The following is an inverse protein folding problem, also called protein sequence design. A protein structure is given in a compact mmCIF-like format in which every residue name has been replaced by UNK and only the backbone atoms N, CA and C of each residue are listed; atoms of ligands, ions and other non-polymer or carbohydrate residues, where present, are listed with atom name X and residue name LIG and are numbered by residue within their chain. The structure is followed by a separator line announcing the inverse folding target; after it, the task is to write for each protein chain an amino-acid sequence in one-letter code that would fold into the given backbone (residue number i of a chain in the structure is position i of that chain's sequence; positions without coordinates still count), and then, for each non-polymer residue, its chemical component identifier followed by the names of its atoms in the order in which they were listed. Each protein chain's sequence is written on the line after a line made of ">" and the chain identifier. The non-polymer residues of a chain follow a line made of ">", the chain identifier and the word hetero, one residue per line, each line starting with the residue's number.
data_IF_574985856892
#
_entry.id   IF_574985856892
#
_cell.length_a   1.000
_cell.length_b   1.000
_cell.length_c   1.000
_cell.angle_alpha   90.00
_cell.angle_beta   90.00
_cell.angle_gamma   90.00
#
_symmetry.space_group_name_H-M   'P 1'
#
loop_
_entity.id
_entity.type
_entity.pdbx_description
1 polymer ?
#
# COMPACT_ATOMS: atom_id res chain seq x y z
N UNK A 1 -31.90 -29.57 -6.70
CA UNK A 1 -32.23 -30.49 -6.11
C UNK A 1 -32.81 -31.27 -4.76
N UNK A 2 -33.41 -30.75 -4.07
CA UNK A 2 -34.57 -31.31 -2.80
C UNK A 2 -35.32 -31.88 -3.63
N UNK A 3 -35.76 -31.78 -4.59
CA UNK A 3 -36.78 -33.30 -5.64
C UNK A 3 -36.09 -34.55 -5.37
N UNK A 4 -34.95 -34.57 -6.18
CA UNK A 4 -33.90 -35.54 -6.12
C UNK A 4 -33.64 -36.36 -4.72
N UNK A 5 -32.91 -35.52 -4.00
CA UNK A 5 -32.61 -36.06 -1.99
C UNK A 5 -33.67 -35.51 -1.34
N UNK A 6 -34.63 -36.05 -1.45
CA UNK A 6 -35.95 -35.50 -0.35
C UNK A 6 -35.78 -36.14 1.26
N UNK A 7 -35.26 -36.95 1.16
CA UNK A 7 -34.52 -37.55 3.00
C UNK A 7 -33.24 -37.13 3.19
N UNK A 8 -31.87 -36.65 2.36
CA UNK A 8 -30.94 -35.89 2.59
C UNK A 8 -30.82 -34.42 3.04
N UNK A 9 -30.27 -34.12 4.80
CA UNK A 9 -30.43 -32.71 5.35
C UNK A 9 -29.53 -31.94 4.59
N UNK A 10 -29.80 -30.85 4.47
CA UNK A 10 -28.94 -29.50 3.67
C UNK A 10 -28.55 -28.83 5.18
N UNK A 11 -27.08 -28.71 4.79
CA UNK A 11 -26.17 -27.88 5.17
C UNK A 11 -25.88 -26.32 4.51
N UNK A 12 -26.29 -25.39 4.81
CA UNK A 12 -25.55 -24.40 3.93
C UNK A 12 -24.49 -23.54 4.51
N UNK A 13 -23.36 -23.31 4.24
CA UNK A 13 -22.18 -22.62 5.13
C UNK A 13 -22.38 -21.35 4.68
N UNK A 14 -22.23 -20.19 4.69
CA UNK A 14 -21.40 -18.85 4.46
C UNK A 14 -21.00 -18.35 5.42
N UNK A 15 -19.82 -17.32 4.92
CA UNK A 15 -18.74 -16.42 5.68
C UNK A 15 -19.49 -15.42 6.06
N UNK A 16 -20.28 -14.97 5.29
CA UNK A 16 -20.81 -13.26 5.26
C UNK A 16 -22.22 -13.85 4.78
N UNK A 17 -23.04 -13.25 5.39
CA UNK A 17 -24.38 -13.33 5.15
C UNK A 17 -25.59 -12.25 5.58
N UNK A 18 -25.98 -11.23 5.25
CA UNK A 18 -27.04 -10.26 5.52
C UNK A 18 -28.10 -10.90 5.81
N UNK A 19 -29.04 -10.50 6.83
CA UNK A 19 -30.53 -11.21 6.68
C UNK A 19 -31.35 -11.18 5.77
N UNK A 20 -30.88 -10.76 4.50
CA UNK A 20 -31.43 -11.09 3.12
C UNK A 20 -30.97 -12.03 2.76
N UNK A 21 -29.98 -11.81 2.55
CA UNK A 21 -28.94 -13.03 2.08
C UNK A 21 -29.20 -14.32 2.16
N UNK A 22 -28.98 -14.47 3.91
CA UNK A 22 -29.55 -16.04 4.44
C UNK A 22 -31.03 -16.33 3.90
N UNK A 23 -32.34 -15.12 4.33
CA UNK A 23 -33.60 -15.30 3.54
C UNK A 23 -33.61 -15.74 1.72
N UNK A 24 -32.70 -15.67 1.12
CA UNK A 24 -32.55 -15.77 -0.46
C UNK A 24 -32.13 -17.29 -0.13
N UNK A 25 -31.00 -17.54 0.48
CA UNK A 25 -30.32 -18.65 0.06
C UNK A 25 -31.30 -20.02 0.65
N UNK A 26 -32.55 -19.81 2.48
CA UNK A 26 -33.20 -20.27 2.55
C UNK A 26 -34.44 -20.68 1.52
N UNK A 27 -35.09 -19.86 0.52
CA UNK A 27 -35.66 -19.99 -0.56
C UNK A 27 -35.23 -20.32 -1.61
N UNK A 28 -34.47 -20.38 -1.95
CA UNK A 28 -33.22 -20.77 -3.05
C UNK A 28 -33.07 -22.27 -3.13
N UNK A 29 -32.97 -22.54 -1.51
CA UNK A 29 -32.56 -24.26 -1.44
C UNK A 29 -33.94 -24.83 -1.17
N UNK A 30 -34.48 -24.49 -0.78
CA UNK A 30 -35.86 -24.81 -0.79
C UNK A 30 -36.01 -25.54 0.77
N UNK A 31 -35.05 -24.66 2.01
CA UNK A 31 -35.21 -25.04 3.22
C UNK A 31 -36.57 -25.29 3.29
N UNK A 32 -36.90 -26.31 4.64
CA UNK A 32 -37.92 -26.14 5.14
C UNK A 32 -37.16 -26.10 7.02
N UNK A 33 -37.90 -25.17 7.61
CA UNK A 33 -37.95 -24.88 9.11
C UNK A 33 -36.35 -24.84 9.58
N UNK A 34 -35.36 -23.88 8.54
CA UNK A 34 -34.09 -24.54 8.51
C UNK A 34 -33.49 -23.48 9.95
N UNK A 35 -32.44 -24.19 10.71
CA UNK A 35 -31.84 -24.16 12.05
C UNK A 35 -30.80 -22.93 11.76
N UNK A 36 -31.07 -21.50 11.63
CA UNK A 36 -30.18 -20.75 11.67
C UNK A 36 -29.12 -20.39 12.84
N UNK A 37 -27.87 -20.75 12.47
CA UNK A 37 -26.95 -20.41 13.49
C UNK A 37 -26.06 -19.40 12.96
N UNK A 38 -25.88 -17.79 13.78
CA UNK A 38 -25.50 -16.98 13.18
C UNK A 38 -24.25 -16.40 14.23
N UNK A 39 -23.38 -16.27 14.23
CA UNK A 39 -22.13 -15.70 14.99
C UNK A 39 -21.98 -14.45 14.17
N UNK A 40 -21.00 -13.83 15.12
CA UNK A 40 -20.81 -12.31 15.36
C UNK A 40 -19.30 -12.46 14.37
N UNK A 41 -19.39 -11.73 13.33
CA UNK A 41 -18.32 -12.09 12.41
C UNK A 41 -16.94 -11.02 12.82
N UNK A 42 -17.28 -10.33 13.82
CA UNK A 42 -16.72 -9.31 14.03
C UNK A 42 -14.61 -9.69 14.38
N UNK A 43 -14.04 -8.86 14.08
CA UNK A 43 -12.44 -9.61 13.73
C UNK A 43 -12.23 -8.40 14.70
N UNK A 44 -11.61 -8.57 15.93
CA UNK A 44 -10.99 -7.39 17.03
C UNK A 44 -10.00 -7.27 16.80
N UNK A 45 -9.35 -7.84 16.26
CA UNK A 45 -7.55 -7.79 16.24
C UNK A 45 -7.36 -6.90 14.45
N UNK A 46 -8.22 -6.78 13.91
CA UNK A 46 -7.74 -5.67 12.54
C UNK A 46 -8.81 -4.42 12.71
N UNK A 47 -7.46 -3.52 12.11
CA UNK A 47 -7.66 -2.44 12.78
C UNK A 47 -8.07 -1.67 11.00
N UNK A 48 -8.80 -1.33 10.54
CA UNK A 48 -9.80 -1.07 9.40
C UNK A 48 -9.73 0.31 8.85
N UNK A 49 -9.03 0.99 7.82
CA UNK A 49 -8.70 2.16 7.62
C UNK A 49 -9.10 2.50 5.99
N UNK A 50 -8.98 3.93 5.71
CA UNK A 50 -9.25 4.08 4.13
C UNK A 50 -8.39 5.53 3.89
N UNK A 51 -8.15 5.72 2.50
CA UNK A 51 -7.32 7.29 2.49
C UNK A 51 -8.20 7.03 0.96
N UNK A 52 -7.68 8.66 0.57
CA UNK A 52 -7.86 8.82 -0.69
C UNK A 52 -6.24 8.47 -1.04
N UNK A 53 -6.50 8.17 -2.49
CA UNK A 53 -5.31 8.24 -3.63
C UNK A 53 -5.66 9.04 -4.64
N UNK A 54 -4.06 10.04 -5.24
CA UNK A 54 -4.76 10.96 -6.64
C UNK A 54 -5.55 10.36 -7.51
N UNK A 55 -6.35 11.17 -8.02
CA UNK A 55 -6.92 10.63 -9.20
C UNK A 55 -6.24 9.97 -10.29
N UNK A 56 -5.50 10.29 -10.80
CA UNK A 56 -5.12 9.59 -12.07
C UNK A 56 -3.33 10.13 -12.49
N UNK A 57 -2.60 9.16 -12.99
CA UNK A 57 -1.44 9.27 -13.37
C UNK A 57 -0.40 7.84 -12.59
N UNK A 58 0.33 7.05 -13.12
CA UNK A 58 1.27 6.12 -12.36
C UNK A 58 1.92 7.02 -11.70
N UNK A 59 2.29 8.14 -11.31
CA UNK A 59 3.17 8.79 -10.97
C UNK A 59 2.55 8.66 -9.59
N UNK A 60 1.25 8.70 -9.49
CA UNK A 60 0.78 8.45 -7.86
C UNK A 60 0.67 7.47 -7.53
N UNK A 61 0.38 6.37 -8.00
CA UNK A 61 0.57 4.84 -7.96
C UNK A 61 1.66 4.76 -7.12
N UNK A 62 2.78 5.28 -7.79
CA UNK A 62 4.11 5.18 -7.26
C UNK A 62 3.76 5.74 -5.19
N UNK A 63 3.50 6.60 -5.32
CA UNK A 63 3.67 7.36 -3.78
C UNK A 63 3.10 6.21 -2.71
N UNK A 64 2.49 5.36 -3.57
CA UNK A 64 1.31 4.61 -2.56
C UNK A 64 2.49 3.66 -2.47
N UNK A 65 3.19 3.49 -3.57
CA UNK A 65 3.84 1.86 -3.29
C UNK A 65 5.27 1.73 -3.36
N UNK A 66 5.72 3.03 -3.45
CA UNK A 66 7.36 3.79 -3.04
C UNK A 66 7.31 3.18 -1.33
N UNK A 67 7.27 3.78 -0.89
CA UNK A 67 6.99 3.40 0.91
C UNK A 67 6.81 1.46 0.66
N UNK A 68 6.34 1.05 0.84
CA UNK A 68 6.58 -0.34 0.53
C UNK A 68 7.38 -1.24 0.11
N UNK A 69 7.67 -0.90 -1.04
CA UNK A 69 8.97 -0.99 -1.57
C UNK A 69 10.23 -1.37 -0.50
N UNK A 70 10.41 0.47 -0.11
CA UNK A 70 11.47 0.96 0.64
C UNK A 70 11.52 -0.17 2.08
N UNK A 71 10.19 -0.21 2.28
CA UNK A 71 10.61 -1.15 4.27
C UNK A 71 10.79 -2.54 3.46
N UNK A 72 9.86 -2.71 2.48
CA UNK A 72 10.22 -4.37 2.30
C UNK A 72 12.14 -4.41 2.22
N UNK A 73 12.64 -3.54 1.15
CA UNK A 73 13.99 -3.41 0.80
C UNK A 73 14.77 -3.59 2.55
N UNK A 74 14.40 -2.96 3.57
CA UNK A 74 15.14 -2.89 4.59
C UNK A 74 14.40 -4.16 5.27
N UNK A 75 12.77 -4.03 5.16
CA UNK A 75 13.00 -5.45 6.83
C UNK A 75 13.00 -6.67 5.78
N UNK A 76 12.85 -7.37 4.61
CA UNK A 76 13.20 -8.47 4.00
C UNK A 76 12.30 -8.98 4.57
N UNK A 77 12.68 -10.46 5.08
CA UNK A 77 11.88 -11.40 5.58
C UNK A 77 11.35 -10.77 7.13
N UNK A 78 11.31 -10.14 7.69
CA UNK A 78 10.84 -9.60 8.53
C UNK A 78 9.41 -8.35 8.27
N UNK A 79 9.99 -8.18 6.95
CA UNK A 79 8.18 -7.27 6.30
C UNK A 79 7.15 -8.55 6.58
N UNK A 80 6.35 -7.64 6.73
CA UNK A 80 4.96 -8.14 7.68
C UNK A 80 3.97 -8.99 6.63
N UNK A 81 3.74 -10.03 6.01
CA UNK A 81 3.00 -10.86 4.97
C UNK A 81 2.12 -9.86 4.16
N UNK A 82 1.65 -8.99 3.34
CA UNK A 82 1.11 -8.75 2.70
C UNK A 82 0.22 -8.92 1.62
N UNK A 83 -0.76 -8.92 1.42
CA UNK A 83 -2.23 -9.22 0.29
C UNK A 83 -2.20 -7.66 -0.17
N UNK A 84 -2.14 -7.13 -1.30
CA UNK A 84 -2.75 -6.15 -2.10
C UNK A 84 -3.76 -6.59 -3.30
N UNK A 85 -4.69 -6.52 -2.72
CA UNK A 85 -6.20 -6.56 -3.81
C UNK A 85 -6.22 -5.42 -4.83
N UNK A 86 -6.63 -5.91 -6.04
CA UNK A 86 -7.03 -4.81 -7.09
C UNK A 86 -8.04 -5.31 -8.23
N UNK A 87 -8.03 -4.67 -9.06
CA UNK A 87 -8.44 -5.53 -10.19
C UNK A 87 -7.10 -5.86 -11.42
N UNK A 88 -7.05 -7.01 -12.51
CA UNK A 88 -5.93 -7.38 -13.11
C UNK A 88 -4.93 -6.17 -13.02
N UNK A 89 -5.69 -5.34 -13.87
CA UNK A 89 -4.80 -3.97 -14.71
C UNK A 89 -3.60 -3.44 -13.18
N UNK A 90 -4.78 -3.13 -12.22
CA UNK A 90 -3.98 -2.59 -10.86
C UNK A 90 -2.88 -3.60 -10.63
N UNK A 91 -2.89 -4.82 -10.35
CA UNK A 91 -1.75 -5.21 -9.67
C UNK A 91 -0.80 -5.98 -10.92
N UNK A 92 -1.22 -5.47 -12.09
CA UNK A 92 0.11 -6.01 -12.51
C UNK A 92 0.50 -4.97 -12.48
N UNK A 93 0.12 -3.53 -12.61
CA UNK A 93 1.38 -2.21 -12.97
C UNK A 93 1.73 -2.12 -11.76
N UNK A 94 1.24 -2.46 -10.32
CA UNK A 94 2.13 -2.88 -9.45
C UNK A 94 3.22 -3.94 -9.14
N UNK A 95 3.23 -4.90 -9.98
CA UNK A 95 3.97 -5.93 -9.44
C UNK A 95 4.98 -5.31 -10.49
N UNK A 96 4.95 -4.82 -11.41
CA UNK A 96 5.70 -4.50 -13.07
C UNK A 96 6.61 -2.91 -12.19
N UNK A 97 5.65 -2.27 -10.94
CA UNK A 97 6.51 -1.14 -10.39
C UNK A 97 7.64 -1.88 -9.31
N UNK A 98 7.12 -2.61 -8.57
CA UNK A 98 7.84 -3.72 -7.53
C UNK A 98 9.19 -4.38 -8.09
N UNK A 99 8.67 -4.91 -9.60
CA UNK A 99 9.92 -5.78 -10.11
C UNK A 99 11.16 -4.52 -10.74
N UNK A 100 10.62 -3.32 -11.31
CA UNK A 100 11.45 -2.27 -11.70
C UNK A 100 12.65 -1.86 -10.50
N UNK A 101 12.01 -1.32 -9.01
CA UNK A 101 12.29 -0.35 -7.88
C UNK A 101 13.11 -1.45 -7.34
N UNK A 102 12.31 -2.53 -7.54
CA UNK A 102 13.68 -3.74 -6.22
C UNK A 102 14.64 -4.12 -7.13
N UNK A 103 14.61 -4.26 -8.50
CA UNK A 103 15.51 -4.67 -9.25
C UNK A 103 16.25 -6.34 -8.51
N UNK A 104 17.61 -6.62 -8.38
CA UNK A 104 18.18 -7.52 -7.75
C UNK A 104 17.86 -7.94 -6.69
N UNK A 105 17.39 -6.63 -5.74
CA UNK A 105 17.07 -7.04 -4.21
C UNK A 105 15.81 -7.44 -4.17
N UNK A 106 14.74 -8.35 -5.05
CA UNK A 106 13.69 -8.57 -4.89
C UNK A 106 13.85 -10.51 -4.77
N UNK A 107 15.00 -11.04 -4.86
CA UNK A 107 15.21 -11.91 -4.07
C UNK A 107 16.00 -12.11 -2.88
N UNK A 108 15.81 -13.53 -2.11
CA UNK A 108 16.02 -13.48 -0.85
C UNK A 108 16.73 -14.85 -0.82
N UNK A 109 17.89 -15.10 -0.51
CA UNK A 109 18.81 -14.04 0.40
C UNK A 109 19.43 -13.30 -0.64
N UNK A 110 19.74 -11.93 -0.54
CA UNK A 110 20.70 -10.53 -1.30
C UNK A 110 21.21 -11.59 -2.74
N UNK A 111 21.28 -11.72 -3.66
CA UNK A 111 22.26 -12.59 -4.90
C UNK A 111 21.89 -13.85 -5.21
N UNK A 112 20.83 -14.06 -4.53
CA UNK A 112 19.93 -15.58 -4.78
C UNK A 112 19.42 -15.11 -6.37
N UNK A 113 19.39 -16.32 -6.83
CA UNK A 113 19.79 -17.00 -8.12
C UNK A 113 18.36 -16.24 -8.54
N UNK A 114 17.80 -16.11 -9.79
CA UNK A 114 16.77 -15.17 -10.25
C UNK A 114 15.27 -16.50 -10.84
N UNK A 115 15.15 -16.93 -9.63
CA UNK A 115 14.06 -17.78 -9.33
C UNK A 115 12.87 -17.72 -8.63
N UNK A 116 11.79 -18.10 -9.09
CA UNK A 116 10.76 -17.65 -8.53
C UNK A 116 10.50 -18.17 -6.95
N UNK A 117 11.00 -19.17 -6.60
CA UNK A 117 11.59 -19.54 -4.83
C UNK A 117 11.91 -18.41 -4.07
N UNK A 118 12.60 -17.89 -5.09
CA UNK A 118 13.66 -16.89 -4.07
C UNK A 118 12.94 -15.67 -4.03
N UNK A 119 12.01 -15.29 -4.45
CA UNK A 119 11.28 -14.22 -4.95
C UNK A 119 10.65 -13.26 -3.53
N UNK A 120 10.77 -11.99 -3.10
CA UNK A 120 10.08 -11.99 -2.24
C UNK A 120 8.73 -10.85 -2.39
N UNK A 121 8.30 -11.21 -3.76
CA UNK A 121 6.93 -10.95 -4.17
C UNK A 121 6.18 -11.39 -5.07
N UNK A 122 5.04 -11.52 -5.84
CA UNK A 122 4.60 -12.57 -6.41
C UNK A 122 2.83 -12.01 -7.13
N UNK A 123 2.39 -12.56 -8.00
CA UNK A 123 1.00 -12.31 -8.49
C UNK A 123 0.41 -13.56 -8.30
N UNK A 124 -0.83 -13.23 -8.12
CA UNK A 124 -2.01 -14.61 -8.04
C UNK A 124 -3.45 -13.72 -8.11
N UNK A 125 -3.84 -14.20 -9.43
CA UNK A 125 -5.27 -13.97 -10.46
C UNK A 125 -5.34 -15.69 -11.02
N UNK A 126 -6.86 -15.30 -11.79
CA UNK A 126 -7.01 -16.77 -12.28
C UNK A 126 -6.28 -17.01 -13.59
N UNK A 127 -5.82 -15.94 -14.27
CA UNK A 127 -5.27 -16.57 -15.49
C UNK A 127 -3.60 -17.05 -15.09
N UNK A 128 -3.02 -16.84 -13.75
CA UNK A 128 -2.03 -16.99 -13.42
C UNK A 128 -1.36 -18.59 -13.26
N UNK A 129 -0.44 -19.02 -14.30
CA UNK A 129 -0.20 -20.29 -14.17
C UNK A 129 -0.41 -21.33 -12.53
N UNK A 130 -1.21 -22.22 -12.84
CA UNK A 130 -1.78 -23.45 -11.87
C UNK A 130 -0.61 -23.96 -11.22
N UNK A 131 0.65 -24.56 -12.10
CA UNK A 131 1.71 -24.87 -11.05
C UNK A 131 2.13 -24.01 -9.70
N UNK A 132 1.95 -22.80 -10.25
CA UNK A 132 2.91 -21.52 -9.53
C UNK A 132 2.06 -20.91 -8.64
N UNK A 133 0.43 -21.23 -8.86
CA UNK A 133 -0.29 -21.08 -7.90
C UNK A 133 -0.43 -21.81 -6.88
N UNK A 134 -0.11 -23.14 -7.24
CA UNK A 134 -0.07 -24.49 -6.58
C UNK A 134 1.18 -24.23 -5.24
N UNK A 135 2.22 -23.86 -6.08
CA UNK A 135 3.98 -23.64 -5.16
C UNK A 135 3.61 -22.64 -4.18
N UNK A 136 2.74 -21.60 -4.31
CA UNK A 136 2.81 -20.65 -3.83
C UNK A 136 2.17 -20.57 -2.23
N UNK A 137 0.58 -21.40 -2.48
CA UNK A 137 -0.23 -21.55 -1.86
C UNK A 137 0.90 -22.68 -0.54
N UNK A 138 1.27 -24.23 -1.91
CA UNK A 138 1.81 -24.50 -0.16
C UNK A 138 2.85 -24.29 0.40
N UNK A 139 4.04 -23.48 -0.22
CA UNK A 139 5.17 -22.71 0.44
C UNK A 139 4.60 -21.69 1.68
N UNK A 140 3.71 -21.09 1.44
CA UNK A 140 2.57 -20.10 2.35
C UNK A 140 2.11 -21.28 3.57
N UNK A 141 1.56 -22.32 3.08
CA UNK A 141 0.68 -22.72 3.97
C UNK A 141 2.00 -23.68 5.13
N UNK A 142 2.95 -23.95 4.73
CA UNK A 142 4.00 -24.62 5.22
C UNK A 142 5.29 -23.94 5.64
N UNK A 143 4.81 -22.18 5.28
CA UNK A 143 6.26 -21.50 6.01
C UNK A 143 7.28 -21.33 5.56
N UNK A 144 7.40 -21.87 4.56
CA UNK A 144 9.13 -22.13 3.51
C UNK A 144 8.86 -20.85 2.44
N UNK A 145 7.98 -20.19 2.15
CA UNK A 145 8.00 -19.54 1.50
C UNK A 145 8.87 -17.85 1.80
N UNK A 146 9.55 -17.61 0.91
CA UNK A 146 9.88 -15.99 0.81
C UNK A 146 9.02 -15.09 0.81
N UNK A 147 8.10 -15.23 0.04
CA UNK A 147 7.32 -14.25 -0.33
C UNK A 147 6.56 -13.05 1.05
N UNK A 148 6.65 -11.89 0.44
CA UNK A 148 6.37 -10.99 1.71
C UNK A 148 5.19 -10.17 1.22
N UNK A 149 4.75 -10.14 -0.27
CA UNK A 149 4.32 -9.20 -0.57
C UNK A 149 3.62 -10.12 -2.16
N UNK A 150 2.06 -10.09 -1.99
CA UNK A 150 1.19 -11.07 -2.89
C UNK A 150 -0.24 -9.90 -3.64
N UNK A 151 0.47 -9.56 -4.86
CA UNK A 151 -0.72 -8.81 -5.59
C UNK A 151 -1.46 -9.62 -6.15
N UNK A 152 -2.67 -9.48 -5.94
CA UNK A 152 -4.25 -10.70 -6.02
C UNK A 152 -5.35 -9.97 -6.55
N UNK A 153 -6.34 -10.66 -7.23
CA UNK A 153 -7.35 -10.59 -7.69
C UNK A 153 -8.28 -11.17 -6.80
N UNK A 154 -9.39 -11.05 -6.41
CA UNK A 154 -10.44 -11.87 -5.96
C UNK A 154 -10.04 -13.49 -6.08
N UNK A 155 -9.67 -13.69 -6.58
CA UNK A 155 -9.07 -15.20 -7.47
C UNK A 155 -8.01 -15.79 -6.18
N UNK A 156 -8.01 -14.80 -5.14
CA UNK A 156 -6.58 -15.58 -4.15
C UNK A 156 -7.39 -15.57 -2.82
N UNK A 157 -7.25 -17.07 -2.42
CA UNK A 157 -8.10 -16.99 -1.10
C UNK A 157 -9.25 -17.94 -1.22
N UNK A 158 -9.87 -18.42 -2.24
CA UNK A 158 -10.97 -19.54 -2.19
C UNK A 158 -10.33 -20.49 -2.08
N UNK A 159 -10.89 -20.76 -0.81
CA UNK A 159 -9.88 -22.58 0.19
C UNK A 159 -8.85 -22.28 0.62
N UNK A 160 -7.81 -21.33 1.07
CA UNK A 160 -6.68 -20.73 1.30
C UNK A 160 -6.80 -20.54 2.57
N UNK A 161 -6.58 -20.77 3.95
CA UNK A 161 -5.94 -20.94 5.43
C UNK A 161 -4.95 -20.20 5.48
N UNK A 162 -4.69 -19.22 5.48
CA UNK A 162 -3.16 -18.56 5.63
C UNK A 162 -3.34 -17.40 6.73
N UNK A 163 -2.80 -18.44 7.92
CA UNK A 163 -3.14 -18.04 9.37
C UNK A 163 -2.10 -16.43 9.95
N UNK A 164 -0.99 -15.94 8.61
CA UNK A 164 0.29 -15.17 9.47
C UNK A 164 -0.20 -13.91 8.53
N UNK A 165 -1.08 -13.70 7.58
CA UNK A 165 -0.95 -12.24 7.07
C UNK A 165 -1.28 -11.09 8.38
N UNK A 166 -0.41 -10.68 8.21
CA UNK A 166 -0.85 -9.16 8.76
C UNK A 166 -1.64 -7.94 7.96
N UNK A 167 -1.03 -7.96 7.08
CA UNK A 167 -1.59 -6.92 6.18
C UNK A 167 -2.58 -7.06 4.71
N UNK A 168 -3.94 -6.30 4.88
CA UNK A 168 -4.52 -6.41 3.55
C UNK A 168 -4.89 -4.47 2.93
N UNK A 169 -4.34 -4.44 1.64
CA UNK A 169 -4.50 -3.32 1.00
C UNK A 169 -5.32 -3.21 -0.27
N UNK A 170 -6.40 -2.75 -0.19
CA UNK A 170 -6.96 -2.50 -1.92
C UNK A 170 -6.78 -1.36 -2.17
N UNK A 171 -6.43 -1.37 -3.34
CA UNK A 171 -5.91 -0.41 -4.75
C UNK A 171 -7.02 -0.45 -5.03
N UNK A 172 -7.88 0.65 -4.74
CA UNK A 172 -9.63 0.83 -5.12
C UNK A 172 -10.71 -0.45 -4.47
N UNK A 173 -11.90 0.02 -4.67
CA UNK A 173 -13.17 0.05 -3.87
C UNK A 173 -13.89 -0.89 -4.51
N UNK A 174 -13.77 -2.34 -3.73
CA UNK A 174 -14.72 -3.89 -3.83
C UNK A 174 -15.78 -3.38 -3.97
N UNK A 175 -16.51 -4.24 -4.80
CA UNK A 175 -17.89 -3.98 -5.37
C UNK A 175 -18.89 -3.69 -4.09
N UNK A 176 -19.09 -4.54 -3.30
CA UNK A 176 -19.75 -5.20 -2.34
C UNK A 176 -18.66 -4.96 -0.88
N UNK A 177 -19.63 -4.73 0.04
CA UNK A 177 -19.33 -4.79 1.78
C UNK A 177 -18.68 -6.68 1.88
N UNK A 178 -19.46 -7.68 1.46
CA UNK A 178 -19.24 -9.13 1.61
C UNK A 178 -17.68 -9.41 0.72
N UNK A 179 -17.69 -8.43 -0.35
CA UNK A 179 -16.53 -9.12 -0.97
C UNK A 179 -15.08 -8.08 -0.04
N UNK A 180 -15.43 -7.25 0.22
CA UNK A 180 -14.40 -6.69 0.88
C UNK A 180 -13.85 -7.07 2.55
N UNK A 181 -15.14 -7.52 2.93
CA UNK A 181 -15.38 -8.39 4.61
C UNK A 181 -14.55 -9.48 4.21
N UNK A 182 -14.84 -10.40 3.21
CA UNK A 182 -13.84 -11.70 2.72
C UNK A 182 -12.88 -11.46 2.45
N UNK A 183 -12.57 -10.52 2.05
CA UNK A 183 -10.91 -10.29 1.44
C UNK A 183 -10.20 -9.63 3.09
N UNK A 184 -10.64 -8.98 3.64
CA UNK A 184 -10.28 -8.07 4.81
C UNK A 184 -9.93 -9.07 6.18
N UNK A 185 -11.07 -9.75 5.78
CA UNK A 185 -10.79 -11.02 7.03
C UNK A 185 -9.74 -12.27 7.28
N UNK A 186 -9.30 -12.09 5.79
CA UNK A 186 -7.83 -13.00 6.22
C UNK A 186 -6.77 -12.64 6.39
N UNK A 187 -6.83 -11.36 6.74
CA UNK A 187 -6.03 -11.03 8.02
C UNK A 187 -6.13 -11.53 9.16
N UNK A 188 -5.10 -11.39 10.33
CA UNK A 188 -4.72 -12.21 11.31
C UNK A 188 -5.81 -13.43 11.83
N UNK A 189 -5.79 -14.17 11.14
CA UNK A 189 -6.58 -15.44 11.65
C UNK A 189 -5.94 -16.17 12.56
N UNK A 190 -5.05 -16.00 13.05
CA UNK A 190 -4.29 -15.92 14.38
C UNK A 190 -4.82 -15.52 15.32
N UNK A 191 -5.29 -14.39 15.40
CA UNK A 191 -5.75 -13.33 16.21
C UNK A 191 -4.57 -12.17 16.68
N UNK A 192 -3.34 -12.51 15.94
CA UNK A 192 -3.02 -11.23 16.00
C UNK A 192 -2.65 -10.32 15.61
N UNK A 193 -2.14 -8.79 15.71
CA UNK A 193 -2.86 -7.40 15.19
C UNK A 193 -2.41 -7.33 13.91
N UNK A 194 -3.40 -7.08 13.20
CA UNK A 194 -3.79 -6.94 11.59
C UNK A 194 -3.96 -5.74 10.81
N UNK A 195 -3.79 -5.06 9.72
CA UNK A 195 -4.48 -4.15 9.09
C UNK A 195 -5.26 -4.50 7.44
N UNK A 196 -6.16 -3.96 7.36
CA UNK A 196 -7.12 -3.58 6.27
C UNK A 196 -7.41 -1.95 5.91
N UNK A 197 -6.78 -1.94 4.97
CA UNK A 197 -6.58 -0.47 4.04
C UNK A 197 -7.55 -0.52 2.70
N UNK A 198 -7.64 0.43 2.66
CA UNK A 198 -8.48 0.66 1.40
C UNK A 198 -8.14 2.17 0.50
N UNK A 199 -7.41 2.11 -0.15
CA UNK A 199 -6.89 3.21 -1.10
C UNK A 199 -8.16 3.45 -2.25
N UNK A 200 -8.44 4.38 -1.98
CA UNK A 200 -9.80 4.82 -3.03
C UNK A 200 -9.76 5.86 -4.08
N UNK A 201 -10.29 6.66 -5.22
CA UNK A 201 -10.24 8.22 -5.23
C UNK A 201 -11.55 8.35 -6.29
N UNK A 202 -11.60 9.54 -6.54
CA UNK A 202 -13.16 9.64 -6.91
C UNK A 202 -13.24 8.61 -8.64
N UNK A 203 -13.05 8.27 -8.84
CA UNK A 203 -13.38 7.19 -10.12
C UNK A 203 -13.92 6.11 -9.22
N UNK A 204 -12.98 5.29 -8.18
CA UNK A 204 -13.45 4.62 -7.80
C UNK A 204 -15.14 4.79 -6.94
N UNK A 205 -15.52 5.79 -6.59
CA UNK A 205 -16.74 5.74 -5.45
C UNK A 205 -17.10 6.80 -6.59
N UNK A 206 -17.06 6.74 -8.33
CA UNK A 206 -17.94 7.64 -9.03
C UNK A 206 -19.59 7.14 -9.15
N UNK A 207 -20.49 8.12 -9.27
CA UNK A 207 -21.60 6.98 -9.59
C UNK A 207 -22.26 6.73 -11.11
N UNK A 208 -21.00 7.15 -11.91
CA UNK A 208 -21.50 6.21 -13.13
C UNK A 208 -20.64 4.14 -12.73
N UNK A 209 -20.10 3.97 -11.34
CA UNK A 209 -19.69 3.03 -11.27
C UNK A 209 -20.77 1.93 -10.85
N UNK A 210 -21.49 1.80 -11.61
CA UNK A 210 -23.14 1.08 -11.16
C UNK A 210 -22.96 -0.53 -10.56
N UNK A 211 -21.90 -1.00 -10.41
CA UNK A 211 -21.69 -2.39 -9.74
C UNK A 211 -21.04 -2.07 -8.33
N UNK A 212 -20.89 -0.50 -8.06
CA UNK A 212 -20.15 -0.52 -6.92
C UNK A 212 -21.37 -0.12 -5.47
N UNK A 213 -21.76 -0.96 -4.55
CA UNK A 213 -22.57 -0.47 -3.48
C UNK A 213 -22.52 0.52 -3.11
N UNK A 214 -23.72 1.12 -2.40
CA UNK A 214 -23.51 2.38 -1.88
C UNK A 214 -23.24 2.22 -0.44
N UNK A 215 -23.43 0.95 0.41
CA UNK A 215 -22.40 0.84 1.72
C UNK A 215 -20.87 1.46 1.63
N UNK A 216 -20.10 0.55 0.13
CA UNK A 216 -18.91 0.79 0.08
C UNK A 216 -18.57 1.91 -0.03
N UNK A 217 -19.34 2.65 -0.72
CA UNK A 217 -19.59 4.38 -1.35
C UNK A 217 -19.23 5.02 0.03
N UNK A 218 -19.76 4.71 0.70
CA UNK A 218 -20.20 5.23 2.19
C UNK A 218 -19.13 5.02 3.08
N UNK A 219 -18.62 4.11 3.18
CA UNK A 219 -17.79 3.11 3.76
C UNK A 219 -16.33 3.80 3.65
N UNK A 220 -15.79 4.14 2.18
CA UNK A 220 -14.75 4.81 2.26
C UNK A 220 -14.49 6.41 2.57
N UNK A 221 -16.12 7.16 2.02
CA UNK A 221 -16.08 8.10 2.61
C UNK A 221 -16.60 8.94 3.78
N UNK A 222 -17.58 8.02 4.66
CA UNK A 222 -17.81 9.24 5.65
C UNK A 222 -16.90 9.00 6.63
N UNK A 223 -16.62 9.80 7.21
CA UNK A 223 -15.87 10.10 8.67
C UNK A 223 -16.90 9.59 10.29
N UNK A 224 -16.93 8.05 9.85
CA UNK A 224 -17.24 7.53 11.08
C UNK A 224 -16.88 6.01 11.26
N UNK A 225 -17.19 5.44 11.96
CA UNK A 225 -16.30 4.50 13.12
C UNK A 225 -16.24 3.15 11.15
N UNK A 226 -15.55 2.96 10.85
CA UNK A 226 -15.79 1.39 10.16
C UNK A 226 -15.89 0.44 10.43
N UNK A 227 -15.86 0.07 11.43
CA UNK A 227 -15.68 -1.48 12.47
C UNK A 227 -17.41 -1.23 12.51
N UNK A 228 -17.88 -0.34 13.27
CA UNK A 228 -19.52 -0.38 13.35
C UNK A 228 -20.31 -0.05 11.80
N UNK A 229 -19.86 0.70 10.82
CA UNK A 229 -20.55 0.10 9.77
C UNK A 229 -20.51 -0.97 8.72
N UNK A 230 -19.23 -2.12 9.33
CA UNK A 230 -19.05 -3.02 8.88
C UNK A 230 -20.09 -3.95 9.68
N UNK A 231 -20.15 -3.97 10.65
CA UNK A 231 -21.56 -4.96 12.07
C UNK A 231 -22.52 -4.45 11.38
N UNK A 232 -23.22 -3.08 11.71
CA UNK A 232 -24.25 -2.60 10.95
C UNK A 232 -24.54 -3.55 9.84
N UNK A 233 -23.73 -3.07 8.90
CA UNK A 233 -24.43 -3.99 7.17
C UNK A 233 -24.54 -5.30 7.69
N UNK A 234 -23.99 -6.55 8.35
CA UNK A 234 -24.39 -7.94 8.69
C UNK A 234 -25.38 -7.94 9.69
N UNK A 235 -25.84 -6.42 10.56
CA UNK A 235 -27.10 -6.48 11.31
C UNK A 235 -26.40 -7.03 12.75
N UNK A 236 -25.36 -6.97 12.98
CA UNK A 236 -25.33 -6.79 14.60
C UNK A 236 -25.11 -5.34 15.16
N UNK A 237 -24.88 -5.37 16.44
CA UNK A 237 -24.53 -4.28 17.54
C UNK A 237 -23.70 -3.55 17.37
N UNK A 238 -22.95 -2.68 16.67
CA UNK A 238 -21.60 -2.11 17.58
C UNK A 238 -21.25 -2.75 18.70
N UNK A 239 -19.92 -2.97 18.26
CA UNK A 239 -18.66 -3.63 18.88
C UNK A 239 -18.76 -2.72 20.65
N UNK A 240 -18.44 -2.84 21.60
CA UNK A 240 -18.14 -2.29 22.87
C UNK A 240 -16.98 -1.16 22.38
N UNK A 241 -17.10 -0.55 23.00
CA UNK A 241 -15.87 0.80 23.09
C UNK A 241 -14.18 0.01 23.58
N UNK A 242 -13.27 -0.21 23.15
CA UNK A 242 -11.99 -0.90 23.08
C UNK A 242 -11.29 0.64 24.29
N UNK A 243 -10.66 0.00 25.37
CA UNK A 243 -10.15 0.63 25.96
C UNK A 243 -8.89 1.13 25.12
N UNK A 244 -7.93 1.11 23.99
CA UNK A 244 -7.42 1.56 22.82
C UNK A 244 -8.23 1.97 21.81
N UNK A 245 -8.79 3.37 21.59
CA UNK A 245 -9.44 3.52 20.33
C UNK A 245 -8.27 3.52 19.31
N UNK A 246 -7.43 4.30 19.62
CA UNK A 246 -6.28 4.08 17.95
C UNK A 246 -6.47 2.86 17.27
N UNK A 247 -6.57 1.46 18.36
CA UNK A 247 -6.59 0.50 17.66
C UNK A 247 -7.85 -0.12 16.83
N UNK A 248 -9.16 0.39 17.08
CA UNK A 248 -9.99 0.11 16.02
C UNK A 248 -10.11 0.73 14.38
N UNK A 249 -9.91 1.38 14.19
CA UNK A 249 -10.21 2.14 13.03
C UNK A 249 -9.96 3.87 12.91
N UNK A 250 -8.92 4.27 11.60
CA UNK A 250 -9.08 5.59 11.07
C UNK A 250 -9.82 6.02 12.13
N UNK A 251 -10.91 6.63 12.03
CA UNK A 251 -11.93 7.34 12.71
C UNK A 251 -11.44 7.00 14.03
N UNK A 252 -11.52 6.80 14.93
CA UNK A 252 -11.29 6.40 16.48
C UNK A 252 -9.88 6.42 16.40
N UNK A 253 -8.96 6.36 15.82
CA UNK A 253 -7.52 6.84 16.11
C UNK A 253 -7.26 8.52 15.80
N UNK A 254 -8.19 9.16 14.46
CA UNK A 254 -8.10 10.75 15.45
C UNK A 254 -8.78 11.18 16.50
N UNK A 255 -9.56 10.38 17.43
CA UNK A 255 -10.39 11.06 18.44
C UNK A 255 -9.83 10.58 19.68
N UNK A 256 -8.73 9.48 19.64
CA UNK A 256 -7.79 8.68 20.81
C UNK A 256 -6.94 10.29 21.47
N UNK A 257 -7.23 9.99 22.53
CA UNK A 257 -6.50 11.03 23.49
C UNK A 257 -5.47 9.96 24.63
N UNK A 258 -5.09 8.64 24.28
CA UNK A 258 -4.04 8.13 24.98
C UNK A 258 -3.24 8.71 25.22
N UNK A 259 -2.07 8.57 26.18
CA UNK A 259 -0.68 8.93 26.44
C UNK A 259 0.29 8.96 25.05
N UNK A 260 0.09 7.49 24.10
CA UNK A 260 1.11 6.78 23.08
C UNK A 260 -0.04 7.79 22.12
N UNK A 261 -0.50 8.66 21.54
CA UNK A 261 -0.96 8.98 20.72
C UNK A 261 -1.25 10.52 21.26
N UNK A 262 -0.70 11.05 22.36
CA UNK A 262 -0.83 12.19 22.86
C UNK A 262 1.06 12.69 22.44
N UNK A 263 1.67 11.53 22.95
CA UNK A 263 3.07 11.68 22.77
C UNK A 263 3.56 11.84 20.93
N UNK A 264 2.72 10.59 20.03
CA UNK A 264 2.64 11.05 18.77
C UNK A 264 2.45 12.21 18.00
N UNK A 265 1.90 13.01 18.38
CA UNK A 265 0.69 14.16 18.11
C UNK A 265 1.87 15.12 18.76
N UNK A 266 2.36 15.39 19.52
CA UNK A 266 3.41 16.21 20.63
C UNK A 266 5.28 16.08 19.47
N UNK A 267 5.30 15.10 19.12
CA UNK A 267 6.66 14.02 17.99
C UNK A 267 6.14 14.64 16.79
N UNK A 268 5.21 15.07 16.49
CA UNK A 268 4.55 14.88 15.15
C UNK A 268 4.87 17.00 15.25
N UNK A 269 4.35 17.49 16.49
CA UNK A 269 4.20 19.09 16.33
C UNK A 269 5.83 19.56 16.66
N UNK A 270 6.69 19.08 17.33
CA UNK A 270 8.06 19.35 17.36
C UNK A 270 8.97 18.84 16.41
N UNK A 271 8.56 18.15 15.20
CA UNK A 271 8.68 17.94 13.91
C UNK A 271 9.31 19.30 13.52
N UNK A 272 9.80 20.16 13.45
CA UNK A 272 9.88 21.43 12.42
C UNK A 272 9.71 20.50 10.93
N UNK A 273 8.87 21.12 10.04
CA UNK A 273 8.42 20.98 8.98
C UNK A 273 10.48 20.67 7.93
N UNK A 274 11.47 21.17 8.79
CA UNK A 274 12.69 20.91 8.50
C UNK A 274 13.45 20.42 9.60
N UNK A 275 13.81 19.08 9.58
CA UNK A 275 15.32 18.92 10.31
C UNK A 275 16.46 19.12 10.61
N UNK A 276 16.19 20.70 11.26
CA UNK A 276 18.02 21.10 11.47
C UNK A 276 18.12 20.40 12.36
N UNK A 277 19.41 19.04 11.49
CA UNK A 277 20.36 18.48 12.11
C UNK A 277 20.93 19.23 13.20
N UNK A 278 21.16 18.94 14.68
CA UNK A 278 21.99 19.54 15.38
C UNK A 278 23.39 19.88 15.05
N UNK A 279 23.60 21.03 14.60
CA UNK A 279 24.98 21.82 14.72
C UNK A 279 26.07 21.35 15.62
N UNK A 280 26.94 20.60 15.62
CA UNK A 280 27.87 20.57 16.56
C UNK A 280 28.37 21.81 16.34
N UNK A 281 28.82 22.91 16.68
CA UNK A 281 29.52 23.77 17.11
C UNK A 281 31.20 23.60 17.00
N UNK A 282 31.53 23.93 15.60
CA UNK A 282 33.17 24.05 15.73
C UNK A 282 33.45 24.67 14.30
N UNK A 283 34.09 25.83 14.35
CA UNK A 283 34.49 26.39 12.77
C UNK A 283 33.84 27.50 12.41
N UNK A 284 34.29 28.59 12.96
CA UNK A 284 33.75 29.67 12.31
C UNK A 284 34.29 29.77 10.55
N UNK A 285 33.30 29.64 9.75
CA UNK A 285 33.24 29.57 7.96
C UNK A 285 32.77 30.46 7.46
N UNK A 286 33.09 31.53 6.74
CA UNK A 286 32.37 32.68 6.45
C UNK A 286 30.60 31.72 5.57
N UNK A 287 29.67 32.66 5.69
CA UNK A 287 28.69 32.28 4.86
C UNK A 287 28.77 32.48 3.31
N UNK A 288 28.42 31.06 2.94
CA UNK A 288 28.39 31.16 1.43
C UNK A 288 27.52 31.65 0.90
N UNK A 289 27.84 32.63 -0.29
CA UNK A 289 26.46 33.91 -0.66
C UNK A 289 25.22 32.32 -1.61
N UNK A 290 23.69 33.25 -1.09
CA UNK A 290 23.11 32.24 -1.43
C UNK A 290 22.74 32.44 -2.82
N UNK A 291 22.49 31.06 -3.57
CA UNK A 291 22.22 31.06 -5.02
C UNK A 291 21.65 32.88 -5.74
N UNK A 292 21.92 33.29 -6.47
CA UNK A 292 20.74 34.42 -7.15
C UNK A 292 19.65 33.76 -7.91
N UNK A 293 18.49 34.96 -8.22
CA UNK A 293 17.26 34.20 -8.52
C UNK A 293 17.27 33.44 -9.91
N UNK A 294 18.52 34.24 -10.72
CA UNK A 294 18.97 33.32 -12.04
C UNK A 294 19.59 32.09 -12.36
N UNK A 295 21.06 32.19 -11.12
CA UNK A 295 21.14 30.96 -10.58
C UNK A 295 20.20 29.49 -10.54
N UNK A 296 19.41 29.93 -9.62
CA UNK A 296 18.17 28.98 -9.19
C UNK A 296 17.89 28.62 -10.32
N UNK A 297 17.11 29.42 -11.13
CA UNK A 297 16.21 28.94 -12.45
C UNK A 297 17.33 28.39 -13.69
N UNK A 298 18.60 28.69 -13.84
CA UNK A 298 19.33 27.86 -14.70
C UNK A 298 19.61 26.43 -14.34
N UNK A 299 19.88 26.30 -13.10
CA UNK A 299 20.18 25.18 -12.14
C UNK A 299 18.73 23.94 -12.19
N UNK A 300 17.58 24.96 -11.72
CA UNK A 300 16.53 24.18 -12.22
C UNK A 300 16.00 23.53 -13.89
N UNK A 301 16.67 24.37 -14.75
CA UNK A 301 16.06 24.25 -15.91
C UNK A 301 17.43 22.50 -16.75
N UNK A 302 18.28 22.90 -16.30
CA UNK A 302 19.41 21.83 -16.16
C UNK A 302 19.43 20.36 -15.81
N UNK A 303 18.82 20.55 -14.32
CA UNK A 303 18.24 19.49 -13.82
C UNK A 303 17.02 18.81 -14.35
N UNK A 304 16.03 19.57 -15.31
CA UNK A 304 15.05 19.49 -16.00
C UNK A 304 15.55 18.59 -16.99
N UNK A 305 16.17 19.08 -17.48
CA UNK A 305 16.77 18.48 -18.72
C UNK A 305 17.62 17.52 -18.33
N UNK A 306 18.32 16.89 -17.25
CA UNK A 306 18.84 15.70 -17.08
C UNK A 306 17.87 14.89 -16.73
N UNK A 307 16.79 15.00 -16.15
CA UNK A 307 15.56 14.08 -15.87
C UNK A 307 15.13 13.60 -17.34
N UNK A 308 14.97 14.79 -18.22
CA UNK A 308 14.45 13.99 -19.78
C UNK A 308 15.42 12.92 -20.64
N UNK A 309 16.96 13.82 -20.27
CA UNK A 309 17.64 12.83 -20.46
C UNK A 309 18.26 11.24 -20.63
N UNK A 310 17.10 11.06 -19.45
CA UNK A 310 17.37 9.45 -18.57
C UNK A 310 16.78 8.43 -19.57
N UNK A 311 17.30 7.18 -19.67
CA UNK A 311 16.57 6.39 -20.72
C UNK A 311 15.04 5.98 -19.99
N UNK A 312 14.05 5.78 -20.99
CA UNK A 312 13.01 5.89 -20.90
C UNK A 312 11.56 6.67 -21.47
N UNK A 313 12.42 7.83 -21.90
CA UNK A 313 12.05 8.76 -22.93
C UNK A 313 11.62 7.97 -24.03
N UNK A 314 10.62 7.15 -24.52
CA UNK A 314 10.05 7.33 -25.41
C UNK A 314 8.69 5.94 -25.67
N UNK A 315 8.04 5.87 -26.57
CA UNK A 315 6.40 5.11 -26.78
C UNK A 315 6.52 3.48 -26.06
N UNK A 316 7.66 2.77 -26.14
CA UNK A 316 8.31 1.91 -25.72
C UNK A 316 8.29 1.74 -24.21
N UNK A 317 8.35 2.27 -23.04
CA UNK A 317 8.46 2.18 -21.95
C UNK A 317 7.11 2.27 -21.27
N UNK A 318 6.96 1.36 -20.04
CA UNK A 318 5.42 1.56 -19.25
C UNK A 318 6.40 2.13 -18.11
N UNK A 319 5.84 3.69 -18.23
CA UNK A 319 6.00 4.31 -16.41
C UNK A 319 6.23 5.92 -17.42
N UNK A 320 6.46 6.76 -16.15
CA UNK A 320 6.70 7.79 -16.07
C UNK A 320 8.08 8.05 -15.94
N UNK A 321 7.86 9.34 -16.73
CA UNK A 321 9.59 10.12 -16.85
C UNK A 321 10.09 9.98 -14.95
N UNK A 322 9.40 10.75 -14.39
CA UNK A 322 9.66 10.44 -13.07
C UNK A 322 9.92 9.27 -12.27
N UNK A 323 9.65 7.82 -12.77
CA UNK A 323 9.60 6.35 -12.30
C UNK A 323 10.94 5.96 -13.44
N UNK A 324 11.11 6.65 -14.66
CA UNK A 324 12.07 6.31 -15.38
C UNK A 324 13.84 6.76 -14.65
N UNK A 325 13.70 8.18 -14.42
CA UNK A 325 14.59 8.65 -13.86
C UNK A 325 15.10 8.90 -12.22
N UNK A 326 14.18 8.49 -11.50
CA UNK A 326 13.82 8.74 -10.12
C UNK A 326 14.66 9.95 -9.45
N UNK A 327 14.21 10.88 -10.74
CA UNK A 327 14.42 12.64 -10.35
C UNK A 327 12.77 12.99 -10.59
N UNK A 328 11.92 13.25 -9.34
CA UNK A 328 10.96 14.25 -9.21
C UNK A 328 11.06 15.79 -9.38
N UNK A 329 10.21 16.12 -9.71
CA UNK A 329 10.08 17.93 -9.79
C UNK A 329 10.18 18.37 -8.85
N UNK A 330 9.85 17.98 -7.53
CA UNK A 330 9.78 18.17 -5.92
C UNK A 330 11.35 17.53 -5.18
N UNK A 331 12.11 17.22 -5.59
CA UNK A 331 13.24 16.85 -5.94
C UNK A 331 14.31 17.56 -6.54
N UNK A 332 14.09 17.92 -7.67
CA UNK A 332 14.64 18.93 -7.93
C UNK A 332 14.20 20.55 -7.43
N UNK A 333 13.36 20.93 -7.07
CA UNK A 333 12.79 21.79 -6.31
C UNK A 333 13.65 21.80 -5.28
N UNK A 334 14.07 20.78 -4.59
CA UNK A 334 14.46 20.58 -3.04
C UNK A 334 16.47 20.99 -3.58
N UNK A 335 16.79 19.97 -4.53
CA UNK A 335 18.05 20.36 -4.84
C UNK A 335 18.46 21.55 -5.04
N UNK A 336 17.60 22.50 -5.69
CA UNK A 336 17.98 23.97 -6.06
C UNK A 336 18.22 24.56 -4.91
N UNK A 337 17.07 24.56 -4.39
CA UNK A 337 17.14 25.38 -2.60
C UNK A 337 17.67 25.19 -1.67
N UNK A 338 18.37 23.60 -1.69
CA UNK A 338 20.11 22.83 -0.95
C UNK A 338 21.17 23.02 -1.46
N UNK A 339 21.46 23.81 -3.12
CA UNK A 339 22.26 23.72 -3.84
C UNK A 339 23.97 24.23 -3.27
N UNK A 340 23.49 24.91 -2.42
CA UNK A 340 24.46 25.69 -1.53
C UNK A 340 25.04 25.24 -0.43
N UNK A 341 24.61 24.31 0.02
CA UNK A 341 24.61 23.55 1.09
C UNK A 341 25.81 22.21 0.58
N UNK A 342 25.60 22.04 -0.75
CA UNK A 342 26.27 20.25 -1.30
C UNK A 342 28.03 20.73 -1.59
N UNK A 343 28.92 20.38 -0.96
CA UNK A 343 30.41 20.09 -0.85
C UNK A 343 30.68 19.00 -1.84
N UNK A 344 29.52 17.74 -2.24
CA UNK A 344 29.86 16.64 -2.69
C UNK A 344 28.80 15.79 -2.95
N UNK A 345 28.98 14.83 -4.35
CA UNK A 345 27.80 13.67 -4.10
C UNK A 345 27.35 13.49 -3.16
N UNK A 346 28.45 12.71 -2.42
CA UNK A 346 27.80 11.62 -0.84
C UNK A 346 26.99 12.89 -0.29
N UNK A 347 27.13 14.09 -0.06
CA UNK A 347 26.01 14.89 0.54
C UNK A 347 24.92 15.27 -0.31
N UNK A 348 24.36 14.91 -1.58
CA UNK A 348 23.74 14.88 -2.32
C UNK A 348 22.80 13.29 -1.58
N UNK A 349 23.17 12.19 -1.64
CA UNK A 349 22.73 11.23 -1.08
C UNK A 349 22.68 10.65 0.30
N UNK A 350 23.09 11.60 1.24
CA UNK A 350 22.91 11.77 2.66
C UNK A 350 21.80 12.75 2.79
N UNK A 351 21.80 13.58 2.24
CA UNK A 351 20.38 14.80 2.00
C UNK A 351 19.15 14.37 1.68
N UNK A 352 19.07 13.48 0.78
CA UNK A 352 17.87 13.49 -0.31
C UNK A 352 17.87 12.15 -1.16
N UNK A 353 16.23 11.88 -1.45
CA UNK A 353 16.04 10.57 -1.39
C UNK A 353 16.51 10.08 -2.71
N UNK A 354 17.93 10.27 -3.25
CA UNK A 354 18.17 9.82 -4.79
C UNK A 354 18.79 8.35 -4.90
N UNK A 355 18.28 8.08 -6.21
CA UNK A 355 17.81 6.37 -6.42
C UNK A 355 19.28 5.38 -6.55
N UNK A 356 20.06 5.98 -7.13
CA UNK A 356 21.53 5.54 -7.72
C UNK A 356 22.73 6.55 -7.53
N UNK A 357 23.96 5.93 -6.60
CA UNK A 357 25.09 6.54 -6.73
C UNK A 357 25.54 7.56 -8.13
N UNK A 358 25.14 6.70 -9.41
CA UNK A 358 25.48 7.40 -10.54
C UNK A 358 24.58 8.84 -11.25
N UNK A 359 23.24 8.90 -10.46
CA UNK A 359 22.22 9.46 -10.85
C UNK A 359 22.66 11.27 -9.49
N UNK A 360 23.35 10.82 -8.48
CA UNK A 360 24.04 12.04 -7.32
C UNK A 360 25.31 12.17 -8.13
N UNK A 361 26.05 11.48 -8.57
CA UNK A 361 27.62 12.04 -9.51
C UNK A 361 27.03 13.59 -10.49
N UNK A 362 26.34 12.74 -10.58
CA UNK A 362 25.12 13.70 -12.43
C UNK A 362 25.08 15.00 -11.84
N UNK A 363 23.84 15.06 -11.03
CA UNK A 363 23.65 15.82 -10.05
C UNK A 363 24.76 16.66 -9.39
N UNK A 364 24.90 16.29 -8.91
CA UNK A 364 26.67 17.13 -8.43
C UNK A 364 27.01 17.97 -9.18
N UNK A 365 27.82 17.05 -10.42
CA UNK A 365 28.40 17.48 -11.77
C UNK A 365 27.77 18.96 -11.92
N UNK A 366 26.38 18.98 -12.45
CA UNK A 366 25.36 19.73 -12.95
C UNK A 366 25.40 21.00 -11.49
N UNK A 367 25.21 20.83 -10.24
CA UNK A 367 24.87 21.87 -9.71
C UNK A 367 26.75 22.56 -9.30
N UNK A 368 27.41 21.50 -9.23
CA UNK A 368 28.99 22.45 -9.76
C UNK A 368 29.35 23.51 -10.84
N UNK A 369 28.42 23.10 -11.71
CA UNK A 369 29.05 23.87 -13.08
C UNK A 369 28.46 24.84 -13.04
N UNK A 370 26.98 25.00 -12.42
CA UNK A 370 25.92 25.93 -11.87
C UNK A 370 26.44 26.79 -10.83
N UNK A 371 26.56 26.67 -9.55
CA UNK A 371 27.41 27.65 -8.84
C UNK A 371 28.97 28.32 -9.26
N UNK A 372 29.89 27.41 -10.32
CA UNK A 372 30.93 27.95 -10.25
C UNK A 372 30.96 28.74 -11.72
N UNK A 373 30.45 28.79 -12.35
CA UNK A 373 30.45 30.12 -13.12
C UNK A 373 30.47 31.45 -13.24
N UNK A 374 30.93 31.98 -12.16
CA UNK A 374 31.23 33.60 -11.40
C UNK A 374 32.71 33.73 -11.14
N UNK A 375 33.53 33.28 -12.01
CA UNK A 375 34.77 33.69 -11.80
C UNK A 375 35.77 34.38 -12.98
#
# INVERSE_FOLDING_TARGET
>A
MGSIFPKVPWLGLTATATKKTRSEIIESLGMFNPIEIVVNPDRPNIYFSSSARPDRGDEKLNDILRPLVDQLKGERMEFPLTVVFGNLETISMCYAFFNFAMGKEQYEPVGAPSRAENRLFTQFHAQYPAKEKERIVEGLTLGTSKLRIIFATVAFGIGLDLKNIRQIIHIGVPCSMEEYFQEAGRAGRDGLPSKAHVFFNSYDISKARKNLSTVMREYVNDDKCKREMIMGYFGFAPPPPREELHECCDYHAKLCKCEDCLLSDMASLMDPPFKETPTQACCEGNPSPNLTAKKKSELHEELVNFRLSQPGHGRTTVGSTSLSSGVTIKLIGEIVDKAHTFSSAADIEESLPIFSHHHAISIWNIVKQCTQRDV
#
